data_IF_892100280651
#
_entry.id   IF_892100280651
#
_cell.length_a   1.000
_cell.length_b   1.000
_cell.length_c   1.000
_cell.angle_alpha   90.00
_cell.angle_beta   90.00
_cell.angle_gamma   90.00
#
_symmetry.space_group_name_H-M   'P 1'
#
loop_
_entity.id
_entity.type
_entity.pdbx_description
1 polymer ?
#
# COMPACT_ATOMS: atom_id res chain seq x y z
N UNK A 1 24.96 -18.52 6.07
CA UNK A 1 24.22 -17.11 6.03
C UNK A 1 22.67 -17.43 4.94
N UNK A 2 21.85 -16.51 5.62
CA UNK A 2 20.91 -16.25 4.28
C UNK A 2 21.26 -14.65 3.49
N UNK A 3 20.31 -14.22 2.46
CA UNK A 3 20.38 -13.41 1.86
C UNK A 3 20.54 -12.10 2.76
N UNK A 4 20.92 -11.03 2.30
CA UNK A 4 20.48 -9.59 2.80
C UNK A 4 19.33 -9.50 2.67
N UNK A 5 18.62 -8.48 3.18
CA UNK A 5 17.43 -7.97 2.92
C UNK A 5 17.17 -6.91 1.59
N UNK A 6 18.67 -6.29 2.02
CA UNK A 6 18.60 -5.49 -0.07
C UNK A 6 18.54 -6.47 -0.79
N UNK A 7 19.26 -7.50 -0.79
CA UNK A 7 20.00 -8.77 -1.99
C UNK A 7 18.39 -9.27 -2.39
N UNK A 8 17.59 -9.32 -1.17
CA UNK A 8 16.01 -9.87 -1.34
C UNK A 8 15.19 -9.05 -2.17
N UNK A 9 15.10 -7.86 -1.90
CA UNK A 9 14.81 -6.84 -2.38
C UNK A 9 14.84 -6.87 -4.10
N UNK A 10 15.98 -6.36 -3.92
CA UNK A 10 16.77 -6.43 -5.52
C UNK A 10 15.90 -7.67 -6.69
N UNK A 11 16.27 -8.64 -5.51
CA UNK A 11 15.91 -10.14 -6.41
C UNK A 11 14.40 -9.73 -6.79
N UNK A 12 13.57 -9.26 -6.38
CA UNK A 12 12.07 -9.20 -6.02
C UNK A 12 11.86 -7.97 -7.02
N UNK A 13 12.50 -7.27 -6.97
CA UNK A 13 12.35 -5.98 -8.36
C UNK A 13 12.98 -6.42 -10.01
N UNK A 14 13.63 -7.54 -9.62
CA UNK A 14 14.18 -7.89 -10.69
C UNK A 14 13.05 -9.13 -10.99
N UNK A 15 12.52 -9.46 -10.76
CA UNK A 15 11.44 -10.31 -10.83
C UNK A 15 10.72 -9.78 -11.21
N UNK A 16 10.23 -8.50 -10.99
CA UNK A 16 8.66 -8.06 -11.42
C UNK A 16 9.25 -7.13 -12.93
N UNK A 17 10.30 -6.53 -12.81
CA UNK A 17 11.19 -6.22 -14.34
C UNK A 17 11.02 -7.41 -15.39
N UNK A 18 11.28 -8.23 -15.12
CA UNK A 18 10.79 -9.82 -15.57
C UNK A 18 9.08 -10.12 -16.37
N UNK A 19 8.44 -9.91 -15.44
CA UNK A 19 7.35 -9.82 -15.67
C UNK A 19 7.04 -8.59 -16.47
N UNK A 20 7.48 -7.35 -16.18
CA UNK A 20 7.06 -6.70 -17.13
C UNK A 20 7.55 -7.48 -18.74
N UNK A 21 8.93 -7.46 -18.97
CA UNK A 21 8.88 -7.79 -20.28
C UNK A 21 8.48 -8.68 -20.87
N UNK A 22 8.18 -9.98 -20.38
CA UNK A 22 6.94 -10.97 -20.38
C UNK A 22 6.07 -10.67 -21.14
N UNK A 23 5.15 -9.76 -20.51
CA UNK A 23 3.38 -9.00 -20.61
C UNK A 23 4.13 -8.25 -21.98
N UNK A 24 4.72 -7.12 -21.65
CA UNK A 24 5.10 -6.17 -22.53
C UNK A 24 5.83 -6.28 -24.16
N UNK A 25 6.38 -7.45 -23.89
CA UNK A 25 7.38 -7.46 -25.09
C UNK A 25 8.34 -6.58 -25.23
N UNK A 26 8.98 -6.01 -24.26
CA UNK A 26 9.88 -5.14 -24.40
C UNK A 26 10.76 -4.65 -22.75
N UNK A 27 12.15 -4.57 -22.46
CA UNK A 27 12.98 -4.05 -21.65
C UNK A 27 11.21 -2.56 -20.46
N UNK A 28 11.51 -2.61 -19.73
CA UNK A 28 11.12 -1.91 -18.78
C UNK A 28 11.65 -0.57 -19.12
N UNK A 29 10.75 0.52 -18.94
CA UNK A 29 11.47 2.25 -18.89
C UNK A 29 12.00 2.08 -17.55
N UNK A 30 13.51 2.91 -17.28
CA UNK A 30 13.83 3.09 -15.56
C UNK A 30 12.37 3.99 -15.22
N UNK A 31 11.41 4.59 -15.40
CA UNK A 31 10.34 4.75 -14.90
C UNK A 31 9.21 3.81 -14.19
N UNK A 32 8.83 2.65 -14.82
CA UNK A 32 8.70 1.25 -14.86
C UNK A 32 9.15 0.74 -13.28
N UNK A 33 10.66 0.62 -13.69
CA UNK A 33 11.68 0.07 -12.70
C UNK A 33 11.27 0.46 -11.37
N UNK A 34 11.48 1.99 -11.58
CA UNK A 34 11.04 2.50 -10.08
C UNK A 34 10.00 2.21 -9.63
N UNK A 35 8.75 2.10 -10.20
CA UNK A 35 7.55 2.24 -9.76
C UNK A 35 7.54 0.73 -9.49
N UNK A 36 7.93 -0.54 -9.71
CA UNK A 36 8.31 -1.66 -9.32
C UNK A 36 8.75 -1.81 -7.87
N UNK A 37 9.52 -0.58 -7.87
CA UNK A 37 10.59 -0.03 -6.74
C UNK A 37 9.45 0.19 -5.33
N UNK A 38 8.84 0.81 -5.92
CA UNK A 38 7.57 1.40 -4.76
C UNK A 38 6.41 0.53 -4.52
N UNK A 39 6.24 -0.37 -5.52
CA UNK A 39 5.17 -2.22 -4.69
C UNK A 39 5.66 -2.53 -3.92
N UNK A 40 7.30 -3.00 -4.15
CA UNK A 40 7.70 -3.62 -2.95
C UNK A 40 8.13 -2.58 -1.45
N UNK A 41 8.26 -1.68 -1.99
CA UNK A 41 8.50 -0.45 -0.69
C UNK A 41 7.34 -0.31 -0.11
N UNK A 42 6.03 -0.69 -0.92
CA UNK A 42 4.23 -0.53 -0.06
C UNK A 42 4.00 -1.73 0.16
N UNK A 43 4.60 -3.13 0.08
CA UNK A 43 4.59 -4.39 0.44
C UNK A 43 5.19 -4.05 1.84
N UNK A 44 6.55 -3.66 1.85
CA UNK A 44 7.27 -3.51 3.25
C UNK A 44 6.45 -2.48 4.27
N UNK A 45 6.35 -1.45 4.03
CA UNK A 45 5.39 -0.71 4.44
C UNK A 45 4.18 -1.51 4.78
N UNK A 46 3.50 -2.13 4.28
CA UNK A 46 2.19 -2.65 4.94
C UNK A 46 2.70 -3.88 5.96
N UNK A 47 3.65 -4.50 6.10
CA UNK A 47 4.01 -5.41 7.07
C UNK A 47 4.62 -4.88 8.49
N UNK A 48 5.26 -3.44 8.26
CA UNK A 48 5.26 -2.77 9.17
C UNK A 48 4.37 -1.99 10.20
N UNK A 49 3.68 -1.56 9.34
CA UNK A 49 2.33 -1.25 9.73
C UNK A 49 1.62 -2.49 10.88
N UNK A 50 1.28 -3.66 10.13
CA UNK A 50 0.72 -4.51 10.58
C UNK A 50 1.17 -5.06 12.05
N UNK A 51 2.89 -4.42 11.84
CA UNK A 51 3.45 -4.91 13.26
C UNK A 51 3.39 -3.72 14.52
N UNK A 52 2.70 -2.54 13.75
CA UNK A 52 2.55 -1.52 15.16
C UNK A 52 1.27 -1.53 15.33
N UNK A 53 0.00 -1.87 14.14
CA UNK A 53 -1.56 -2.10 14.74
C UNK A 53 -2.48 -2.67 14.42
N UNK A 54 -1.83 -3.87 14.18
CA UNK A 54 -2.00 -5.35 13.71
C UNK A 54 -2.44 -6.13 15.17
N UNK A 55 -3.41 -6.93 15.13
CA UNK A 55 -3.14 -8.11 16.45
C UNK A 55 -2.68 -9.51 15.46
N UNK A 56 -2.16 -10.46 16.50
CA UNK A 56 -1.27 -11.83 16.23
C UNK A 56 -2.56 -12.26 15.00
N UNK A 57 -3.41 -12.29 15.14
CA UNK A 57 -4.96 -12.99 14.21
C UNK A 57 -5.23 -12.29 13.48
N UNK A 58 -5.11 -11.47 13.73
CA UNK A 58 -6.10 -10.17 13.11
C UNK A 58 -5.23 -8.70 12.33
N UNK A 59 -5.00 -8.77 11.37
CA UNK A 59 -3.71 -7.36 10.73
C UNK A 59 -4.65 -6.55 10.71
N UNK A 60 -5.91 -6.70 10.03
CA UNK A 60 -6.84 -5.32 9.94
C UNK A 60 -7.38 -4.95 10.99
N UNK A 61 -7.76 -5.61 12.11
CA UNK A 61 -8.21 -5.25 13.51
C UNK A 61 -8.25 -3.72 13.83
N UNK A 62 -7.44 -3.18 13.61
CA UNK A 62 -7.21 -1.34 13.43
C UNK A 62 -8.29 -0.86 12.60
N UNK A 63 -8.72 -1.04 11.60
CA UNK A 63 -9.60 -0.87 10.53
C UNK A 63 -10.44 -1.31 10.37
N UNK A 64 -10.64 -2.77 10.82
CA UNK A 64 -11.89 -3.23 11.28
C UNK A 64 -12.77 -2.67 12.15
N UNK A 65 -11.98 -2.10 13.38
CA UNK A 65 -12.60 -1.64 14.38
C UNK A 65 -14.28 -0.44 13.74
N UNK A 66 -13.74 -0.07 12.57
CA UNK A 66 -14.88 0.76 12.02
C UNK A 66 -16.35 0.28 12.14
N UNK A 67 -16.32 -1.14 12.10
CA UNK A 67 -17.49 -2.18 11.98
C UNK A 67 -18.78 -2.14 13.35
N UNK A 68 -17.35 -1.93 14.68
CA UNK A 68 -18.60 -1.67 15.66
C UNK A 68 -19.06 -0.63 15.70
N UNK A 69 -18.57 0.53 14.41
CA UNK A 69 -20.03 1.62 14.49
C UNK A 69 -21.07 1.44 14.03
N UNK A 70 -21.38 0.22 13.09
CA UNK A 70 -22.04 0.14 12.08
C UNK A 70 -21.50 0.29 10.55
N UNK A 71 -20.04 0.44 10.02
CA UNK A 71 -19.22 0.58 9.34
C UNK A 71 -18.71 -0.30 8.13
N UNK A 72 -18.83 -0.60 7.27
CA UNK A 72 -17.98 -1.89 6.82
C UNK A 72 -16.49 -1.15 6.89
N UNK A 73 -16.04 -2.56 7.21
CA UNK A 73 -14.08 -2.69 7.33
C UNK A 73 -13.59 -1.30 6.19
N UNK A 74 -13.60 -1.77 5.36
CA UNK A 74 -13.26 -0.73 4.05
C UNK A 74 -13.57 0.45 3.96
N UNK A 75 -14.68 0.90 4.50
CA UNK A 75 -14.89 2.45 4.40
C UNK A 75 -13.98 2.93 4.83
N UNK A 76 -14.03 2.63 6.57
CA UNK A 76 -13.30 2.57 7.36
C UNK A 76 -11.64 3.14 7.41
N UNK A 77 -11.25 2.17 6.36
CA UNK A 77 -9.77 2.13 5.51
C UNK A 77 -10.00 3.60 4.87
N UNK A 78 -10.80 3.45 3.88
CA UNK A 78 -10.75 4.70 2.74
C UNK A 78 -10.81 6.11 3.56
N UNK A 79 -11.29 5.98 5.00
CA UNK A 79 -11.76 7.01 5.78
C UNK A 79 -10.22 7.90 5.97
N UNK A 80 -9.10 6.92 6.04
CA UNK A 80 -7.51 7.37 6.90
C UNK A 80 -6.90 7.45 5.25
N UNK A 81 -7.58 6.59 3.93
CA UNK A 81 -7.32 7.02 2.62
C UNK A 81 -7.27 8.48 2.44
N UNK A 82 -8.10 8.48 2.84
CA UNK A 82 -8.78 10.43 2.77
C UNK A 82 -8.27 11.68 3.47
N UNK A 83 -7.96 10.97 4.60
CA UNK A 83 -6.85 12.01 5.53
C UNK A 83 -5.76 12.32 4.75
N UNK A 84 -5.14 11.10 4.45
CA UNK A 84 -3.79 11.16 3.43
C UNK A 84 -3.89 12.29 2.17
N UNK A 85 -5.00 11.97 1.19
CA UNK A 85 -5.09 12.95 0.23
C UNK A 85 -5.92 14.17 0.79
N UNK A 86 -6.29 14.59 1.97
CA UNK A 86 -6.43 16.14 2.15
C UNK A 86 -4.91 16.55 2.44
N UNK A 87 -4.06 16.05 2.95
CA UNK A 87 -2.77 16.20 3.71
C UNK A 87 -2.24 16.45 2.48
N UNK A 88 -2.26 15.38 1.09
CA UNK A 88 -1.48 16.12 -0.24
C UNK A 88 -2.32 17.15 -1.17
N UNK A 89 -3.80 17.59 -0.38
CA UNK A 89 -4.32 18.63 -1.30
C UNK A 89 -3.75 20.05 0.12
N UNK A 90 -3.49 19.66 1.11
CA UNK A 90 -2.82 20.98 1.89
C UNK A 90 -1.12 21.41 1.20
N UNK A 91 -0.52 20.10 0.78
CA UNK A 91 0.67 20.29 0.12
C UNK A 91 0.84 20.83 -1.08
N UNK A 92 -0.37 20.43 -2.09
CA UNK A 92 -0.28 21.31 -3.37
C UNK A 92 -0.58 22.66 -3.10
N UNK A 93 -1.13 23.16 -2.19
CA UNK A 93 -1.88 24.66 -1.85
C UNK A 93 -0.27 25.27 -1.23
N UNK A 94 0.30 25.04 -0.74
CA UNK A 94 1.36 25.57 0.49
C UNK A 94 2.69 25.36 0.35
N UNK A 95 2.84 24.53 -0.80
CA UNK A 95 4.48 23.81 -1.02
C UNK A 95 5.39 23.09 0.54
N UNK A 96 4.87 22.96 1.15
CA UNK A 96 4.92 22.60 2.91
C UNK A 96 4.33 22.09 3.33
N UNK A 97 5.06 20.64 4.38
CA UNK A 97 4.39 19.80 5.04
C UNK A 97 5.82 19.45 5.98
N UNK A 98 5.18 19.53 7.44
CA UNK A 98 5.84 19.83 9.29
C UNK A 98 6.40 18.39 9.49
N UNK A 99 5.39 17.65 9.18
CA UNK A 99 5.41 16.26 9.95
C UNK A 99 5.22 14.89 8.90
N UNK A 100 4.68 14.84 7.69
CA UNK A 100 4.81 13.92 7.42
C UNK A 100 4.73 13.63 5.75
N UNK A 101 5.68 13.55 4.86
CA UNK A 101 6.08 13.84 3.77
C UNK A 101 5.05 13.31 2.27
N UNK A 102 4.77 14.33 1.65
CA UNK A 102 3.93 13.82 0.47
C UNK A 102 4.44 12.39 -0.15
N UNK A 103 5.60 12.11 -0.34
CA UNK A 103 6.10 10.50 -0.81
C UNK A 103 5.11 9.04 0.62
N UNK A 104 5.47 9.81 1.35
CA UNK A 104 4.62 8.82 2.81
C UNK A 104 3.03 8.53 2.58
N UNK A 105 2.55 10.03 2.01
CA UNK A 105 1.37 10.21 1.97
C UNK A 105 0.73 9.20 0.60
N UNK A 106 1.51 9.52 -0.57
CA UNK A 106 1.67 8.75 -1.44
C UNK A 106 1.76 7.31 -1.38
N UNK A 107 2.40 6.78 -0.51
CA UNK A 107 2.93 5.38 -0.22
C UNK A 107 1.34 4.65 0.76
N UNK A 108 0.81 5.45 1.44
CA UNK A 108 -0.07 5.00 2.73
C UNK A 108 -1.26 5.19 1.95
N UNK A 109 -1.91 5.84 0.96
CA UNK A 109 -3.15 5.90 0.21
C UNK A 109 -2.85 4.07 -0.87
N UNK A 110 -1.54 3.81 -1.54
CA UNK A 110 -1.23 2.54 -1.86
C UNK A 110 -1.52 1.53 -1.30
N UNK A 111 -1.23 1.39 -0.02
CA UNK A 111 -1.16 0.51 0.68
C UNK A 111 -2.87 0.65 1.31
N UNK A 112 -3.58 1.46 1.93
CA UNK A 112 -4.85 2.07 2.08
C UNK A 112 -6.10 1.18 0.71
N UNK A 113 -5.56 1.59 -0.05
CA UNK A 113 -6.24 0.50 -1.24
C UNK A 113 -6.27 -0.49 -1.68
N UNK A 114 -5.28 -1.06 -1.35
CA UNK A 114 -4.88 -2.31 -1.57
C UNK A 114 -5.41 -3.72 0.46
N UNK A 115 -5.52 -3.06 0.94
CA UNK A 115 -6.30 -2.85 2.09
C UNK A 115 -7.74 -3.20 2.02
N UNK A 116 -8.14 -1.86 1.74
CA UNK A 116 -9.53 -1.85 1.73
C UNK A 116 -10.24 -2.91 0.05
N UNK A 117 -9.57 -3.79 -0.78
CA UNK A 117 -10.00 -4.16 -2.00
C UNK A 117 -9.91 -5.68 -0.97
N UNK A 118 -8.65 -6.32 -0.32
CA UNK A 118 -8.99 -7.23 0.43
C UNK A 118 -10.05 -7.85 1.41
N UNK A 119 -10.66 -6.21 2.32
CA UNK A 119 -11.62 -6.08 3.09
C UNK A 119 -12.90 -6.54 2.43
N UNK A 120 -13.04 -5.51 0.84
CA UNK A 120 -14.33 -5.53 -0.23
C UNK A 120 -14.17 -7.44 -0.01
N UNK A 121 -13.02 -8.24 -0.85
CA UNK A 121 -13.42 -9.18 -1.49
C UNK A 121 -13.87 -10.25 0.01
N UNK A 122 -13.23 -10.08 1.09
CA UNK A 122 -13.72 -11.02 2.23
C UNK A 122 -15.26 -10.59 2.37
N UNK A 123 -15.72 -9.47 2.26
CA UNK A 123 -17.09 -9.03 2.72
C UNK A 123 -18.13 -9.66 1.37
N UNK A 124 -17.69 -9.42 0.49
CA UNK A 124 -18.47 -9.80 -1.08
C UNK A 124 -18.35 -11.50 -1.01
N UNK A 125 -16.97 -12.17 -1.44
CA UNK A 125 -16.97 -13.15 -1.40
C UNK A 125 -16.62 -13.19 -2.31
N UNK A 126 -16.96 -12.37 -3.82
CA UNK A 126 -15.77 -11.85 -4.91
C UNK A 126 -16.47 -11.04 -5.56
N UNK A 127 -15.80 -10.13 -5.99
CA UNK A 127 -16.01 -8.82 -6.34
C UNK A 127 -16.41 -8.44 -7.50
N UNK A 128 -17.07 -9.45 -8.16
CA UNK A 128 -17.26 -9.63 -9.76
C UNK A 128 -18.85 -8.65 -10.19
N UNK A 129 -18.88 -7.90 -9.15
CA UNK A 129 -20.31 -6.65 -9.16
C UNK A 129 -19.48 -5.73 -10.70
#
# INVERSE_FOLDING_TARGET
MGPSEEQVIEDLINSLNYLHTSYSGHEPHPSSSKFYRHIVDAAILHAKKQADYGQANDPFANVRASSDWGMPAWVGVMMRATDKVKRLQAFAQRGVLTNESAKDSLADIAVYALIALVLMEEEDGDLSA
#
